data_IF_760057441117
#
_entry.id   IF_760057441117
#
_cell.length_a   1.000
_cell.length_b   1.000
_cell.length_c   1.000
_cell.angle_alpha   90.00
_cell.angle_beta   90.00
_cell.angle_gamma   90.00
#
_symmetry.space_group_name_H-M   'P 1'
#
loop_
_entity.id
_entity.type
_entity.pdbx_description
1 polymer ?
#
# COMPACT_ATOMS: atom_id res chain seq x y z
N UNK A 1 10.70 -42.69 -5.90
CA UNK A 1 10.48 -43.74 -5.89
C UNK A 1 9.04 -43.41 -6.28
N UNK A 2 8.07 -42.51 -5.68
CA UNK A 2 6.57 -42.20 -6.48
C UNK A 2 6.74 -42.25 -8.35
N UNK A 3 7.68 -41.45 -8.67
CA UNK A 3 7.62 -40.83 -9.70
C UNK A 3 8.12 -42.36 -10.74
N UNK A 4 9.01 -43.17 -10.44
CA UNK A 4 8.68 -44.62 -11.28
C UNK A 4 7.78 -45.01 -11.22
N UNK A 5 7.25 -44.93 -10.18
CA UNK A 5 5.37 -46.03 -9.79
C UNK A 5 4.55 -45.69 -10.64
N UNK A 6 4.29 -44.58 -10.56
CA UNK A 6 3.69 -43.47 -11.86
C UNK A 6 3.84 -43.83 -13.04
N UNK A 7 5.25 -43.61 -13.48
CA UNK A 7 5.60 -44.22 -14.75
C UNK A 7 5.55 -45.58 -14.99
N UNK A 8 5.47 -46.73 -14.37
CA UNK A 8 5.28 -47.97 -14.35
C UNK A 8 3.97 -47.88 -14.42
N UNK A 9 2.81 -47.17 -14.28
CA UNK A 9 1.45 -47.37 -13.73
C UNK A 9 1.00 -46.69 -15.32
N UNK A 10 1.19 -45.30 -15.66
CA UNK A 10 1.22 -44.99 -16.67
C UNK A 10 1.17 -45.79 -18.01
N UNK A 11 2.52 -46.47 -18.09
CA UNK A 11 2.83 -47.23 -19.07
C UNK A 11 2.02 -48.48 -19.14
N UNK A 12 1.12 -49.16 -18.03
CA UNK A 12 0.28 -50.16 -18.08
C UNK A 12 -0.80 -50.05 -18.29
N UNK A 13 -1.14 -48.47 -18.66
CA UNK A 13 -2.52 -47.75 -18.82
C UNK A 13 -2.64 -47.26 -20.15
N UNK A 14 -1.61 -48.04 -20.86
CA UNK A 14 -0.95 -47.03 -22.78
C UNK A 14 -1.39 -45.46 -21.79
N UNK A 15 -0.90 -44.99 -21.12
CA UNK A 15 -0.89 -43.42 -21.12
C UNK A 15 -2.22 -42.99 -21.39
N UNK A 16 -3.41 -43.85 -21.04
CA UNK A 16 -4.99 -43.03 -20.65
C UNK A 16 -4.90 -42.76 -18.82
N UNK A 17 -4.44 -41.40 -18.65
CA UNK A 17 -4.23 -41.19 -17.10
C UNK A 17 -4.85 -39.50 -16.75
N UNK A 18 -5.07 -39.14 -16.12
CA UNK A 18 -5.32 -37.70 -15.98
C UNK A 18 -4.03 -37.03 -15.69
N UNK A 19 -3.89 -35.88 -16.64
CA UNK A 19 -2.78 -35.50 -16.17
C UNK A 19 -2.08 -35.09 -15.17
N UNK A 20 -1.20 -34.91 -14.67
CA UNK A 20 -1.14 -34.21 -13.01
C UNK A 20 -1.43 -32.84 -12.97
N UNK A 21 -2.02 -32.19 -11.98
CA UNK A 21 -2.05 -30.66 -11.66
C UNK A 21 -1.05 -29.90 -11.97
N UNK A 22 -1.43 -28.71 -12.59
CA UNK A 22 -0.31 -27.62 -12.84
C UNK A 22 0.21 -27.84 -11.68
N UNK A 23 1.81 -27.81 -11.58
CA UNK A 23 2.32 -27.12 -10.14
C UNK A 23 3.16 -25.78 -10.50
N UNK A 24 3.35 -24.99 -10.22
CA UNK A 24 3.91 -23.55 -10.60
C UNK A 24 5.56 -24.10 -10.24
N UNK A 25 6.49 -23.76 -11.28
CA UNK A 25 7.71 -24.33 -10.85
C UNK A 25 8.30 -23.31 -11.54
N UNK A 26 9.71 -22.94 -11.18
CA UNK A 26 10.71 -21.59 -11.33
C UNK A 26 11.39 -21.99 -11.92
N UNK A 27 12.26 -21.69 -13.22
CA UNK A 27 12.81 -22.21 -14.10
C UNK A 27 13.60 -21.00 -14.28
N UNK A 28 15.26 -21.23 -13.90
CA UNK A 28 16.47 -20.46 -14.26
C UNK A 28 16.59 -20.43 -15.36
N UNK A 29 16.90 -19.49 -16.00
CA UNK A 29 17.46 -19.65 -17.62
C UNK A 29 18.35 -18.95 -17.94
N UNK A 30 19.99 -19.18 -18.63
CA UNK A 30 20.95 -18.34 -17.93
C UNK A 30 21.23 -17.49 -19.76
N UNK A 31 21.43 -16.39 -19.69
CA UNK A 31 21.64 -15.81 -21.16
C UNK A 31 22.29 -16.23 -22.20
N UNK A 32 22.49 -17.47 -22.52
CA UNK A 32 22.91 -17.83 -23.57
C UNK A 32 22.69 -17.82 -25.31
N UNK A 33 23.99 -17.99 -26.38
CA UNK A 33 23.32 -17.86 -27.51
C UNK A 33 22.46 -19.46 -27.86
N UNK A 34 21.59 -19.33 -28.62
CA UNK A 34 20.83 -20.36 -28.76
C UNK A 34 21.82 -21.48 -28.94
N UNK A 35 22.28 -21.30 -30.23
CA UNK A 35 23.37 -22.46 -30.54
C UNK A 35 24.21 -23.34 -29.56
N UNK A 36 24.07 -23.56 -28.35
CA UNK A 36 24.52 -23.47 -27.19
C UNK A 36 23.67 -24.66 -26.91
N UNK A 37 22.42 -24.13 -27.12
CA UNK A 37 21.61 -25.68 -26.31
C UNK A 37 21.08 -26.66 -27.61
N UNK A 38 20.77 -26.24 -28.99
CA UNK A 38 21.31 -26.43 -30.38
C UNK A 38 22.08 -27.84 -30.77
N UNK A 39 21.19 -28.76 -31.31
CA UNK A 39 22.15 -30.39 -31.44
C UNK A 39 23.49 -29.91 -32.43
N UNK A 40 24.40 -31.05 -32.31
CA UNK A 40 25.55 -30.48 -33.37
C UNK A 40 25.38 -30.54 -34.66
N UNK A 41 24.25 -30.88 -35.16
CA UNK A 41 23.97 -31.20 -36.44
C UNK A 41 23.87 -29.96 -37.28
N UNK A 42 24.68 -29.65 -38.55
CA UNK A 42 24.72 -29.12 -39.57
C UNK A 42 23.16 -28.22 -40.04
N UNK A 43 22.38 -27.99 -39.38
CA UNK A 43 21.10 -27.18 -39.98
C UNK A 43 20.79 -25.71 -39.66
N UNK A 44 20.53 -24.75 -40.29
CA UNK A 44 20.62 -23.29 -40.48
C UNK A 44 20.07 -23.33 -38.94
N UNK A 45 21.14 -22.66 -38.00
CA UNK A 45 21.72 -21.95 -36.80
C UNK A 45 21.04 -20.77 -37.03
N UNK A 46 20.50 -20.09 -35.53
CA UNK A 46 19.90 -18.92 -35.61
C UNK A 46 20.36 -18.05 -34.51
N UNK A 47 20.72 -17.19 -34.77
CA UNK A 47 21.74 -16.20 -34.15
C UNK A 47 21.35 -15.38 -32.61
N UNK A 48 20.04 -16.04 -32.56
CA UNK A 48 19.37 -15.27 -31.45
C UNK A 48 19.34 -15.86 -29.89
N UNK A 49 19.73 -15.02 -29.11
CA UNK A 49 20.05 -15.38 -27.37
C UNK A 49 18.54 -16.03 -27.35
N UNK A 50 19.02 -16.24 -25.77
CA UNK A 50 17.66 -17.55 -25.13
C UNK A 50 16.92 -16.26 -24.57
N UNK A 51 16.96 -15.36 -24.02
CA UNK A 51 16.52 -14.77 -22.88
C UNK A 51 16.61 -13.06 -24.25
N UNK A 52 15.31 -12.53 -24.12
CA UNK A 52 14.46 -11.65 -24.74
C UNK A 52 15.14 -10.36 -24.61
N UNK A 53 15.40 -9.16 -25.54
CA UNK A 53 15.35 -8.22 -24.75
C UNK A 53 14.86 -7.33 -23.43
N UNK A 54 13.51 -7.66 -23.37
CA UNK A 54 12.63 -7.24 -22.29
C UNK A 54 13.26 -7.57 -20.86
N UNK A 55 13.68 -9.03 -20.89
CA UNK A 55 14.24 -9.64 -19.80
C UNK A 55 15.60 -9.07 -19.22
N UNK A 56 16.32 -8.88 -20.30
CA UNK A 56 17.80 -8.23 -20.34
C UNK A 56 17.60 -6.65 -19.83
N UNK A 57 16.80 -6.25 -20.68
CA UNK A 57 16.41 -4.73 -20.18
C UNK A 57 14.91 -4.33 -19.90
N UNK A 58 14.36 -4.06 -18.45
CA UNK A 58 13.13 -3.68 -18.71
C UNK A 58 12.85 -2.51 -19.29
N UNK A 59 11.71 -2.52 -19.79
CA UNK A 59 11.22 -1.69 -20.37
C UNK A 59 10.42 -0.64 -19.57
N UNK A 60 10.51 0.61 -20.25
CA UNK A 60 10.39 2.21 -19.07
C UNK A 60 8.94 1.57 -19.24
N UNK A 61 8.07 1.31 -18.57
CA UNK A 61 6.41 0.66 -18.06
C UNK A 61 5.56 2.39 -18.47
N UNK A 62 6.49 3.08 -18.42
CA UNK A 62 5.98 4.85 -18.61
C UNK A 62 6.47 5.12 -20.18
N UNK A 63 6.52 4.76 -21.23
CA UNK A 63 7.56 5.21 -22.36
C UNK A 63 8.50 6.06 -22.02
N UNK A 64 9.01 7.54 -22.67
CA UNK A 64 9.51 8.21 -22.49
C UNK A 64 9.83 9.20 -20.84
N UNK A 65 10.97 8.41 -20.55
CA UNK A 65 11.10 9.23 -19.21
C UNK A 65 11.33 10.96 -19.24
N UNK A 66 10.23 11.17 -18.57
CA UNK A 66 9.95 12.40 -18.96
C UNK A 66 10.42 13.07 -17.42
N UNK A 67 11.26 14.05 -17.02
CA UNK A 67 11.37 14.35 -15.24
C UNK A 67 10.42 15.54 -15.74
N UNK A 68 10.18 15.75 -13.88
CA UNK A 68 8.81 16.61 -13.41
C UNK A 68 9.11 17.90 -14.10
N UNK A 69 10.08 18.71 -14.81
CA UNK A 69 10.35 19.57 -14.67
C UNK A 69 9.91 20.01 -16.54
N UNK A 70 9.78 18.79 -17.48
CA UNK A 70 9.14 18.95 -18.97
C UNK A 70 8.34 18.30 -18.68
N UNK A 71 7.75 18.02 -18.01
CA UNK A 71 6.05 17.59 -17.64
C UNK A 71 5.08 18.30 -17.76
N UNK A 72 4.77 18.82 -19.28
CA UNK A 72 3.66 20.01 -19.27
C UNK A 72 2.40 19.88 -18.26
N UNK A 73 1.51 21.00 -18.05
CA UNK A 73 0.27 21.07 -17.25
C UNK A 73 -1.03 19.89 -17.14
N UNK A 74 -1.10 19.14 -19.06
CA UNK A 74 -1.75 18.28 -19.30
C UNK A 74 -1.46 17.18 -19.01
N UNK A 75 0.13 16.85 -19.33
CA UNK A 75 0.37 15.21 -18.77
C UNK A 75 0.26 15.07 -17.30
N UNK A 76 0.37 16.11 -16.41
CA UNK A 76 0.35 16.45 -14.68
C UNK A 76 -0.97 15.54 -15.03
N UNK A 77 -2.12 16.26 -15.34
CA UNK A 77 -3.33 15.62 -15.03
C UNK A 77 -3.40 14.57 -15.25
N UNK A 78 -3.08 14.42 -16.79
CA UNK A 78 -3.80 13.08 -17.05
C UNK A 78 -3.03 11.70 -16.26
N UNK A 79 -1.89 11.93 -15.74
CA UNK A 79 -1.02 11.57 -14.49
C UNK A 79 -1.85 11.00 -13.21
N UNK A 80 -2.22 12.42 -13.10
CA UNK A 80 -3.25 11.77 -11.72
C UNK A 80 -4.38 11.43 -11.63
N UNK A 81 -4.83 11.00 -13.11
CA UNK A 81 -6.00 10.69 -13.52
C UNK A 81 -5.79 9.20 -13.54
N UNK A 82 -4.46 8.87 -13.72
CA UNK A 82 -4.00 7.51 -13.80
C UNK A 82 -3.74 6.72 -12.53
N UNK A 83 -3.29 7.63 -12.18
CA UNK A 83 -3.24 7.46 -10.52
C UNK A 83 -3.93 6.86 -9.73
N UNK A 84 -5.20 8.13 -9.72
CA UNK A 84 -6.62 7.68 -8.99
C UNK A 84 -7.19 6.75 -9.28
N UNK A 85 -7.30 6.10 -10.87
CA UNK A 85 -7.76 5.14 -11.12
C UNK A 85 -7.13 3.82 -10.96
N UNK A 86 -6.04 3.99 -11.60
CA UNK A 86 -5.01 3.09 -10.63
C UNK A 86 -5.54 1.97 -9.18
N UNK A 87 -5.56 3.35 -8.01
CA UNK A 87 -6.19 3.48 -7.10
C UNK A 87 -7.36 2.72 -6.34
N UNK A 88 -8.32 3.58 -7.51
CA UNK A 88 -9.39 2.76 -7.17
C UNK A 88 -10.07 1.48 -7.37
N UNK A 89 -9.08 0.74 -8.66
CA UNK A 89 -9.57 -0.41 -8.97
C UNK A 89 -8.64 -1.09 -7.92
N UNK A 90 -7.50 -0.56 -7.33
CA UNK A 90 -6.77 -1.78 -6.18
C UNK A 90 -8.13 -1.93 -5.07
N UNK A 91 -8.98 -0.27 -4.42
CA UNK A 91 -9.43 -0.72 -3.56
C UNK A 91 -10.62 -1.71 -3.91
N UNK A 92 -11.25 -1.30 -5.02
CA UNK A 92 -12.54 -2.25 -5.33
C UNK A 92 -11.80 -3.95 -5.12
N UNK A 93 -10.66 -4.21 -5.80
CA UNK A 93 -10.32 -5.21 -5.91
C UNK A 93 -10.31 -6.01 -4.15
N UNK A 94 -10.04 -5.07 -3.04
CA UNK A 94 -9.61 -5.89 -1.84
C UNK A 94 -11.00 -5.68 -0.94
N UNK A 95 -11.79 -5.06 -1.68
CA UNK A 95 -13.17 -4.97 -0.97
C UNK A 95 -13.76 -6.24 -1.40
N UNK A 96 -13.84 -6.78 -2.79
CA UNK A 96 -14.05 -7.85 -3.22
C UNK A 96 -13.47 -9.35 -3.00
N UNK A 97 -12.21 -9.28 -2.65
CA UNK A 97 -11.49 -10.23 -1.91
C UNK A 97 -11.94 -10.16 -0.29
N UNK A 98 -12.25 -9.14 0.21
CA UNK A 98 -12.66 -9.36 1.54
C UNK A 98 -14.45 -9.96 1.68
N UNK A 99 -15.20 -9.47 0.70
CA UNK A 99 -16.42 -9.62 0.45
C UNK A 99 -16.30 -11.69 0.39
N UNK A 100 -15.13 -11.81 -0.47
CA UNK A 100 -15.43 -13.37 -0.77
C UNK A 100 -14.76 -14.44 0.32
N UNK A 101 -14.04 -13.59 1.08
CA UNK A 101 -13.56 -14.34 2.14
C UNK A 101 -14.51 -14.15 3.57
N UNK A 102 -14.77 -13.18 3.53
CA UNK A 102 -16.73 -13.37 4.15
C UNK A 102 -17.49 -14.45 4.47
N UNK A 103 -17.65 -14.75 2.99
CA UNK A 103 -18.60 -15.48 2.42
C UNK A 103 -18.25 -16.87 2.78
N UNK A 104 -16.77 -16.71 2.53
CA UNK A 104 -16.42 -18.18 2.47
C UNK A 104 -16.20 -18.71 4.22
N UNK A 105 -15.73 -17.97 4.97
CA UNK A 105 -15.30 -18.25 6.64
C UNK A 105 -16.59 -17.06 7.30
N UNK A 106 -18.34 -17.55 7.39
CA UNK A 106 -19.31 -16.68 8.20
C UNK A 106 -18.97 -16.89 9.55
N UNK A 107 -18.13 -18.03 10.33
CA UNK A 107 -17.69 -18.24 11.99
C UNK A 107 -17.01 -17.73 12.09
N UNK A 108 -15.94 -17.04 11.12
CA UNK A 108 -14.54 -16.27 11.50
C UNK A 108 -15.19 -14.65 11.35
N UNK A 109 -16.42 -14.10 10.95
CA UNK A 109 -16.56 -13.43 10.62
C UNK A 109 -16.80 -12.02 11.98
N UNK A 110 -17.17 -12.93 12.86
CA UNK A 110 -17.65 -12.67 14.18
C UNK A 110 -16.47 -12.29 15.60
N UNK A 111 -14.82 -12.59 14.84
CA UNK A 111 -13.88 -12.73 15.87
C UNK A 111 -13.75 -11.27 15.69
N UNK A 112 -13.95 -10.16 17.06
CA UNK A 112 -13.10 -8.78 17.40
C UNK A 112 -11.67 -9.37 17.60
N UNK A 113 -10.96 -9.78 16.73
CA UNK A 113 -9.88 -9.54 16.79
C UNK A 113 -9.20 -8.39 17.12
N UNK A 114 -7.96 -7.97 18.17
CA UNK A 114 -7.35 -6.74 18.39
C UNK A 114 -7.23 -6.10 17.21
N UNK A 115 -7.16 -6.63 16.45
CA UNK A 115 -5.96 -5.81 14.87
C UNK A 115 -7.24 -6.01 14.01
N UNK A 116 -8.93 -6.06 13.99
CA UNK A 116 -9.83 -5.82 13.25
C UNK A 116 -10.28 -4.46 14.27
N UNK A 117 -10.32 -4.68 15.34
CA UNK A 117 -10.92 -3.24 16.05
C UNK A 117 -9.39 -2.15 15.90
N UNK A 118 -8.42 -2.65 15.89
CA UNK A 118 -7.61 -1.34 15.61
C UNK A 118 -7.69 -1.01 14.13
N UNK A 119 -8.12 -1.41 12.96
CA UNK A 119 -7.76 -1.30 11.54
C UNK A 119 -9.51 0.07 12.11
N UNK A 120 -10.21 -0.57 12.36
CA UNK A 120 -11.87 0.18 12.39
C UNK A 120 -11.47 1.73 13.18
N UNK A 121 -10.66 1.45 14.20
CA UNK A 121 -10.08 2.98 14.94
C UNK A 121 -9.34 3.44 14.08
N UNK A 122 -8.25 2.89 13.19
CA UNK A 122 -7.59 3.67 12.29
C UNK A 122 -8.20 4.45 11.30
N UNK A 123 -9.77 3.31 10.65
CA UNK A 123 -10.23 4.43 9.61
C UNK A 123 -11.86 5.40 10.14
N UNK A 124 -11.81 5.44 11.44
CA UNK A 124 -13.03 6.32 11.72
C UNK A 124 -11.60 7.40 12.11
N UNK A 125 -10.71 7.16 12.60
CA UNK A 125 -9.28 8.39 12.78
C UNK A 125 -9.18 8.94 11.37
N UNK A 126 -8.93 8.07 10.41
CA UNK A 126 -9.13 8.48 9.12
C UNK A 126 -10.06 9.52 8.50
N UNK A 127 -11.04 9.36 9.03
CA UNK A 127 -12.34 9.36 8.58
C UNK A 127 -12.90 11.22 9.20
N UNK A 128 -12.33 11.27 10.57
CA UNK A 128 -12.60 12.35 11.41
C UNK A 128 -13.39 12.42 12.51
N UNK A 129 -14.41 11.25 12.71
CA UNK A 129 -15.30 10.55 13.15
C UNK A 129 -14.61 10.87 14.95
N UNK A 130 -13.40 10.15 14.73
CA UNK A 130 -13.09 10.15 16.02
C UNK A 130 -11.37 10.49 16.29
N UNK A 131 -11.15 11.12 17.30
CA UNK A 131 -9.57 11.53 17.42
C UNK A 131 -9.35 10.93 19.00
N UNK A 132 -8.23 10.84 18.49
CA UNK A 132 -7.43 9.96 19.50
C UNK A 132 -6.88 10.25 20.72
N UNK A 133 -7.19 10.64 21.51
CA UNK A 133 -6.27 11.00 22.58
C UNK A 133 -5.47 10.32 23.15
N UNK A 134 -4.08 10.59 22.44
CA UNK A 134 -3.08 10.07 23.30
C UNK A 134 -2.65 11.05 24.24
N UNK A 135 -2.85 10.80 26.31
CA UNK A 135 -2.85 11.51 26.74
C UNK A 135 -0.70 11.37 27.12
N UNK A 136 -0.46 11.51 26.15
CA UNK A 136 1.31 11.88 26.12
C UNK A 136 1.84 13.55 26.82
N UNK A 137 1.74 13.27 28.12
CA UNK A 137 1.50 13.84 29.14
C UNK A 137 1.33 14.16 30.74
N UNK A 138 -0.14 13.21 31.18
CA UNK A 138 -0.87 12.96 32.27
C UNK A 138 -0.36 11.95 33.37
N UNK A 139 0.61 11.10 32.47
CA UNK A 139 1.34 9.74 33.23
C UNK A 139 2.37 9.95 34.11
N UNK A 140 3.06 10.71 33.70
CA UNK A 140 4.09 11.86 34.68
C UNK A 140 3.68 11.61 35.88
N UNK A 141 3.89 10.64 37.07
CA UNK A 141 3.46 10.85 38.42
C UNK A 141 4.28 11.96 38.88
N UNK A 142 4.17 12.82 39.87
CA UNK A 142 4.34 13.97 40.50
C UNK A 142 5.73 13.55 41.24
N UNK A 143 6.46 12.29 41.27
CA UNK A 143 7.31 12.01 42.11
C UNK A 143 8.88 12.53 41.95
N UNK A 144 8.96 13.33 40.89
CA UNK A 144 10.36 13.92 40.63
C UNK A 144 9.79 15.11 40.45
N UNK A 145 10.93 15.90 40.62
CA UNK A 145 11.17 17.33 41.39
C UNK A 145 10.80 18.16 39.30
N UNK A 146 11.63 17.57 38.25
CA UNK A 146 11.86 17.34 36.69
C UNK A 146 10.43 17.62 36.37
N UNK A 147 9.13 16.12 36.65
CA UNK A 147 8.43 16.03 36.35
C UNK A 147 7.68 17.35 36.28
N UNK A 148 7.60 17.42 38.07
CA UNK A 148 6.68 19.06 38.56
C UNK A 148 7.10 20.44 38.06
N UNK A 149 8.19 20.66 37.50
CA UNK A 149 8.59 22.02 37.06
C UNK A 149 8.35 22.02 35.84
N UNK A 150 7.85 20.86 35.12
CA UNK A 150 7.74 20.92 33.58
C UNK A 150 6.42 20.80 33.40
N UNK A 151 5.13 20.18 34.01
CA UNK A 151 4.00 20.86 34.27
C UNK A 151 3.54 21.98 34.29
N UNK A 152 4.20 22.25 35.61
CA UNK A 152 3.98 23.67 36.05
C UNK A 152 4.64 25.10 34.87
N UNK A 153 5.74 24.36 34.27
CA UNK A 153 6.09 25.71 32.96
C UNK A 153 4.77 25.57 32.25
N UNK A 154 4.35 24.22 31.82
CA UNK A 154 3.12 23.89 31.01
C UNK A 154 1.97 24.42 30.93
N UNK A 155 2.08 24.83 32.29
CA UNK A 155 0.43 25.32 32.68
C UNK A 155 0.58 26.86 33.06
N UNK A 156 1.49 27.40 33.12
CA UNK A 156 1.73 28.93 33.07
C UNK A 156 2.01 28.77 31.38
N UNK A 157 2.22 27.96 31.15
CA UNK A 157 2.54 28.40 29.23
C UNK A 157 1.02 28.45 28.67
N UNK A 158 -0.24 27.53 29.25
CA UNK A 158 -1.40 27.42 28.80
C UNK A 158 -2.17 28.82 29.12
N UNK A 159 -1.78 28.95 30.31
CA UNK A 159 -2.62 30.57 31.29
C UNK A 159 -2.08 31.69 29.74
N UNK A 160 -0.96 31.88 29.54
CA UNK A 160 -0.30 33.05 28.81
C UNK A 160 -1.20 32.68 27.69
N UNK A 161 -1.22 31.42 27.23
CA UNK A 161 -1.69 31.48 25.27
C UNK A 161 -2.96 31.72 25.68
N UNK A 162 -4.31 30.99 26.97
CA UNK A 162 -5.49 31.58 26.85
C UNK A 162 -5.61 33.04 27.02
N UNK A 163 -4.87 33.80 27.74
CA UNK A 163 -4.90 35.13 27.98
C UNK A 163 -4.49 35.90 27.24
N UNK A 164 -3.66 34.95 25.81
CA UNK A 164 -3.58 35.89 24.58
C UNK A 164 -4.69 35.64 23.46
N UNK A 165 -4.98 34.83 23.29
CA UNK A 165 -6.26 34.21 23.09
C UNK A 165 -7.71 35.07 23.41
N UNK A 166 -7.92 35.18 24.74
CA UNK A 166 -9.10 36.43 24.72
C UNK A 166 -8.52 37.82 24.71
N UNK A 167 -7.50 37.99 25.18
CA UNK A 167 -6.94 39.52 24.17
C UNK A 167 -7.61 39.90 23.15
N UNK A 168 -6.97 39.04 21.86
CA UNK A 168 -6.85 38.66 20.54
C UNK A 168 -8.42 38.37 20.04
N UNK A 169 -9.40 37.91 21.31
CA UNK A 169 -10.98 38.01 20.75
C UNK A 169 -11.52 39.17 21.32
N UNK A 170 -11.53 40.00 22.38
CA UNK A 170 -11.46 41.21 22.84
C UNK A 170 -11.00 42.64 21.72
N UNK A 171 -9.96 42.40 20.87
CA UNK A 171 -9.75 42.83 19.98
C UNK A 171 -10.20 42.94 19.06
N UNK A 172 -10.23 41.61 18.69
CA UNK A 172 -11.39 41.40 17.11
C UNK A 172 -12.94 41.88 17.59
N UNK A 173 -13.01 42.13 18.86
CA UNK A 173 -14.80 42.49 19.35
C UNK A 173 -14.92 44.16 18.82
N UNK A 174 -13.69 44.52 19.40
CA UNK A 174 -13.66 46.12 19.61
C UNK A 174 -13.27 46.76 17.62
N UNK A 175 -12.78 45.93 17.11
CA UNK A 175 -12.63 45.89 15.70
C UNK A 175 -13.88 45.81 14.97
N UNK A 176 -14.85 44.93 15.22
CA UNK A 176 -16.28 45.40 14.97
C UNK A 176 -16.48 47.06 15.06
N UNK A 177 -16.54 47.87 14.32
CA UNK A 177 -17.30 49.21 14.16
C UNK A 177 -18.29 49.32 13.74
N UNK A 178 -19.18 50.27 14.18
CA UNK A 178 -20.62 50.21 13.75
C UNK A 178 -20.77 50.62 12.35
N UNK A 179 -19.74 50.58 11.64
CA UNK A 179 -19.93 51.09 10.17
C UNK A 179 -20.29 49.77 9.51
N UNK A 180 -19.78 48.29 10.14
CA UNK A 180 -20.38 46.70 9.11
C UNK A 180 -21.50 46.35 9.32
N UNK A 181 -22.18 47.39 10.39
CA UNK A 181 -23.48 46.43 10.62
C UNK A 181 -24.47 47.53 10.03
N UNK A 182 -24.64 47.48 8.58
CA UNK A 182 -26.25 47.74 8.31
C UNK A 182 -27.25 47.28 8.15
N UNK A 183 -28.42 47.98 8.63
CA UNK A 183 -29.57 47.67 8.77
C UNK A 183 -29.79 47.62 7.01
#
# INVERSE_FOLDING_TARGET
MMDSLFLKLDALSNFHFTPKPPVPEIKVVSNLPAITMEEVAPVSVSDAALLAPEEVKEKNKAGDIKTAAEKTATDRKRERRKKKQRKHMKIKEKEKRKKLLEQSNPDQAGKYSKAVAAEKLKQLTRAGRASLLKDEGKDKALKSSQAFFSQLQDQVKMQISDAKKTEKKKKKRQDISVHKLKL
#
